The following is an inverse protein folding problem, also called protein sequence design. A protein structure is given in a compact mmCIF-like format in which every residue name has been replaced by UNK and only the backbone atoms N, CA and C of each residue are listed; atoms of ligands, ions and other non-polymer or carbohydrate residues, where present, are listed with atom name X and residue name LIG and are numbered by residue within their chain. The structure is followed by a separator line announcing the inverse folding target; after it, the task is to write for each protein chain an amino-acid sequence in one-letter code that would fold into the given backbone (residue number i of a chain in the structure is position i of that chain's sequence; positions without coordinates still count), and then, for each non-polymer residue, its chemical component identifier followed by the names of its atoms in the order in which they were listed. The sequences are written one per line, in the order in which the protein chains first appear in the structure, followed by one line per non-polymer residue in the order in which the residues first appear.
data_IF_449349581805
#
_entry.id   IF_449349581805
#
_cell.length_a   1.000
_cell.length_b   1.000
_cell.length_c   1.000
_cell.angle_alpha   90.00
_cell.angle_beta   90.00
_cell.angle_gamma   90.00
#
_symmetry.space_group_name_H-M   'P 1'
#
loop_
_entity.id
_entity.type
_entity.pdbx_description
1 polymer ?
#
# COMPACT_ATOMS: atom_id res chain seq x y z
N UNK A 1 -20.60 -8.70 -33.31
CA UNK A 1 -20.01 -8.18 -32.22
C UNK A 1 -20.87 -7.48 -30.97
N UNK A 2 -20.46 -8.19 -30.55
CA UNK A 2 -21.77 -7.30 -28.61
C UNK A 2 -20.38 -6.21 -28.44
N UNK A 3 -20.88 -4.66 -28.83
CA UNK A 3 -20.17 -3.79 -28.18
C UNK A 3 -21.04 -2.79 -27.00
N UNK A 4 -22.19 -3.68 -26.28
CA UNK A 4 -22.40 -2.65 -25.20
C UNK A 4 -21.86 -2.16 -24.28
N UNK A 5 -21.84 -0.84 -23.36
CA UNK A 5 -21.42 -0.05 -22.64
C UNK A 5 -21.65 -0.45 -21.48
N UNK A 6 -20.77 -0.48 -20.51
CA UNK A 6 -20.55 -1.11 -18.83
C UNK A 6 -22.32 -2.24 -18.46
N UNK A 7 -21.50 -3.30 -18.87
CA UNK A 7 -22.67 -4.48 -18.79
C UNK A 7 -22.19 -5.29 -17.51
N UNK A 8 -23.08 -5.33 -16.58
CA UNK A 8 -22.96 -6.33 -15.40
C UNK A 8 -22.29 -7.20 -15.43
N UNK A 9 -21.37 -7.90 -14.31
CA UNK A 9 -20.54 -9.10 -14.60
C UNK A 9 -21.83 -10.07 -14.54
N UNK A 10 -21.82 -11.01 -15.70
CA UNK A 10 -22.52 -12.33 -16.12
C UNK A 10 -23.69 -11.87 -16.50
N UNK A 11 -24.14 -10.57 -17.24
CA UNK A 11 -25.63 -9.91 -17.48
C UNK A 11 -25.82 -10.86 -18.47
N UNK A 12 -26.94 -11.43 -17.94
CA UNK A 12 -28.28 -12.02 -19.23
C UNK A 12 -27.76 -13.31 -19.32
N UNK A 13 -28.87 -14.51 -20.14
CA UNK A 13 -28.41 -16.02 -20.67
C UNK A 13 -28.15 -15.93 -22.18
N UNK A 14 -27.45 -16.38 -22.59
CA UNK A 14 -26.32 -16.84 -23.68
C UNK A 14 -26.19 -15.48 -24.60
N UNK A 15 -25.89 -14.45 -23.88
CA UNK A 15 -25.57 -12.86 -24.78
C UNK A 15 -24.16 -12.34 -24.20
N UNK A 16 -23.46 -11.33 -24.21
CA UNK A 16 -22.21 -11.23 -23.88
C UNK A 16 -21.31 -12.35 -23.81
N UNK A 17 -20.77 -12.64 -22.92
CA UNK A 17 -19.65 -13.37 -22.50
C UNK A 17 -19.97 -14.89 -22.56
N UNK A 18 -21.58 -15.12 -22.49
CA UNK A 18 -22.47 -16.24 -22.54
C UNK A 18 -22.78 -16.51 -24.09
N UNK A 19 -22.58 -15.64 -24.62
CA UNK A 19 -23.15 -15.66 -26.18
C UNK A 19 -22.28 -16.42 -26.83
N UNK A 20 -22.36 -16.03 -28.72
CA UNK A 20 -21.74 -16.53 -29.70
C UNK A 20 -21.39 -15.20 -30.91
N UNK A 21 -20.95 -13.56 -30.02
CA UNK A 21 -20.31 -12.68 -30.64
C UNK A 21 -19.36 -12.45 -30.24
N UNK A 22 -18.03 -12.19 -30.86
CA UNK A 22 -16.80 -11.50 -30.25
C UNK A 22 -17.60 -10.38 -29.68
N UNK A 23 -16.91 -10.28 -28.41
CA UNK A 23 -17.36 -9.29 -27.12
C UNK A 23 -16.21 -8.19 -27.05
N UNK A 24 -16.62 -6.61 -27.00
CA UNK A 24 -16.01 -6.02 -27.82
C UNK A 24 -16.49 -4.81 -26.88
N UNK A 25 -16.78 -4.31 -25.62
CA UNK A 25 -17.32 -3.19 -24.83
C UNK A 25 -16.57 -1.98 -25.35
N UNK A 26 -17.19 -0.87 -25.86
CA UNK A 26 -16.59 0.08 -26.44
C UNK A 26 -16.46 1.09 -25.38
N UNK A 27 -17.23 0.85 -24.22
CA UNK A 27 -16.72 1.74 -22.55
C UNK A 27 -17.05 0.43 -21.93
N UNK A 28 -16.24 0.23 -20.94
CA UNK A 28 -16.11 -0.24 -19.39
C UNK A 28 -15.34 0.14 -18.53
N UNK A 29 -15.53 -0.39 -16.72
CA UNK A 29 -14.89 0.63 -15.96
C UNK A 29 -15.00 2.14 -15.73
N UNK A 30 -15.86 2.56 -15.55
CA UNK A 30 -15.76 4.15 -15.58
C UNK A 30 -15.06 4.48 -14.31
N UNK A 31 -14.49 5.65 -15.53
CA UNK A 31 -13.38 6.45 -14.55
C UNK A 31 -13.48 7.92 -13.87
N UNK A 32 -14.88 7.84 -13.73
CA UNK A 32 -14.93 9.09 -12.69
C UNK A 32 -14.12 9.01 -11.16
N UNK A 33 -13.54 10.05 -11.06
CA UNK A 33 -12.92 10.69 -9.88
C UNK A 33 -11.93 9.79 -9.38
N UNK A 34 -11.33 8.98 -10.88
CA UNK A 34 -10.43 7.97 -10.66
C UNK A 34 -10.34 6.52 -9.84
N UNK A 35 -11.80 6.90 -9.52
CA UNK A 35 -12.42 5.37 -9.01
C UNK A 35 -12.73 4.45 -9.47
N UNK A 36 -12.74 4.03 -10.63
CA UNK A 36 -13.06 2.56 -11.17
C UNK A 36 -12.09 2.22 -12.48
N UNK A 37 -11.05 2.81 -13.10
CA UNK A 37 -10.55 2.26 -14.21
C UNK A 37 -9.48 1.40 -13.76
N UNK A 38 -8.75 1.57 -13.16
CA UNK A 38 -7.69 0.62 -12.08
C UNK A 38 -8.39 -0.53 -11.29
N UNK A 39 -9.55 0.06 -10.79
CA UNK A 39 -10.44 -0.97 -9.78
C UNK A 39 -10.97 -2.09 -10.32
N UNK A 40 -10.73 -3.59 -9.71
CA UNK A 40 -11.28 -4.59 -11.08
C UNK A 40 -10.94 -4.89 -12.05
N UNK A 41 -9.98 -4.09 -12.80
CA UNK A 41 -9.48 -4.47 -14.25
C UNK A 41 -8.42 -5.19 -13.89
N UNK A 42 -8.05 -6.04 -13.31
CA UNK A 42 -7.29 -7.05 -13.04
C UNK A 42 -8.09 -8.07 -13.40
N UNK A 43 -9.09 -8.18 -12.58
CA UNK A 43 -10.01 -9.63 -12.81
C UNK A 43 -10.69 -9.42 -14.30
N UNK A 44 -11.68 -8.62 -14.70
CA UNK A 44 -11.97 -7.98 -16.27
C UNK A 44 -10.82 -8.80 -17.07
N UNK A 45 -9.58 -8.00 -17.09
CA UNK A 45 -8.67 -8.60 -18.15
C UNK A 45 -8.21 -9.95 -17.98
N UNK A 46 -7.87 -10.48 -16.93
CA UNK A 46 -8.22 -11.99 -16.62
C UNK A 46 -8.70 -12.59 -17.09
N UNK A 47 -10.13 -12.02 -17.33
CA UNK A 47 -11.02 -12.66 -17.72
C UNK A 47 -11.23 -12.97 -19.12
N UNK A 48 -10.90 -11.52 -19.94
CA UNK A 48 -11.08 -11.51 -21.34
C UNK A 48 -9.99 -12.20 -22.05
N UNK A 49 -8.40 -12.47 -20.88
CA UNK A 49 -7.64 -12.98 -21.52
C UNK A 49 -7.79 -14.23 -21.71
N UNK A 50 -8.39 -15.03 -20.70
CA UNK A 50 -8.86 -16.52 -21.32
C UNK A 50 -10.32 -16.99 -21.79
N UNK A 51 -11.09 -15.69 -22.31
CA UNK A 51 -12.14 -16.21 -23.20
C UNK A 51 -11.98 -15.74 -24.55
N UNK A 52 -12.23 -16.42 -25.56
CA UNK A 52 -11.70 -16.58 -27.01
C UNK A 52 -12.10 -15.94 -28.12
N UNK A 53 -13.27 -15.47 -26.97
CA UNK A 53 -14.77 -14.64 -28.35
C UNK A 53 -14.45 -13.28 -27.63
N UNK A 54 -13.25 -13.03 -26.29
CA UNK A 54 -12.81 -11.37 -25.94
C UNK A 54 -12.40 -11.11 -26.96
N UNK A 55 -12.03 -9.73 -27.60
CA UNK A 55 -11.12 -8.96 -27.81
C UNK A 55 -10.78 -8.07 -26.99
N UNK A 56 -11.07 -7.52 -26.29
CA UNK A 56 -10.70 -6.56 -25.15
C UNK A 56 -11.95 -5.87 -24.47
N UNK A 57 -11.62 -4.06 -24.46
CA UNK A 57 -12.43 -3.09 -24.55
C UNK A 57 -12.11 -2.12 -24.51
N UNK A 58 -12.65 -0.75 -24.30
CA UNK A 58 -11.93 0.65 -24.30
C UNK A 58 -12.76 1.10 -23.13
N UNK A 59 -11.92 1.52 -22.14
CA UNK A 59 -11.92 2.74 -20.62
C UNK A 59 -11.88 3.71 -21.11
N UNK A 60 -13.28 4.47 -20.69
CA UNK A 60 -13.76 5.87 -20.76
C UNK A 60 -13.61 6.52 -19.43
N UNK A 61 -12.32 7.34 -19.67
CA UNK A 61 -11.75 7.67 -20.98
C UNK A 61 -10.26 8.04 -20.21
N UNK A 62 -9.46 8.56 -21.30
CA UNK A 62 -8.07 8.93 -21.26
C UNK A 62 -7.77 10.43 -20.40
N UNK A 63 -8.36 11.53 -20.57
CA UNK A 63 -8.23 12.81 -20.04
C UNK A 63 -9.13 13.07 -19.49
N UNK A 64 -9.25 13.77 -17.84
CA UNK A 64 -10.41 14.80 -17.27
C UNK A 64 -10.19 16.38 -18.21
N UNK A 65 -11.32 16.59 -18.55
CA UNK A 65 -11.95 17.23 -19.68
C UNK A 65 -12.41 18.84 -18.25
N UNK A 66 -11.18 19.25 -18.09
CA UNK A 66 -11.15 20.43 -17.20
C UNK A 66 -10.72 21.28 -18.13
N UNK A 67 -12.01 22.97 -17.84
CA UNK A 67 -11.59 24.07 -18.63
C UNK A 67 -10.90 25.13 -17.80
N UNK A 68 -10.22 26.46 -18.00
CA UNK A 68 -9.63 27.40 -17.04
C UNK A 68 -10.78 28.17 -17.11
N UNK A 69 -11.50 28.40 -15.84
CA UNK A 69 -12.10 29.03 -15.57
C UNK A 69 -12.05 31.01 -14.94
N UNK A 70 -11.87 31.70 -15.91
CA UNK A 70 -11.46 33.13 -15.24
C UNK A 70 -12.01 33.80 -14.23
N UNK A 71 -13.99 33.54 -14.65
CA UNK A 71 -14.77 33.75 -13.28
C UNK A 71 -14.91 33.26 -12.37
N UNK A 72 -13.76 31.90 -11.40
CA UNK A 72 -13.88 31.23 -10.89
C UNK A 72 -12.59 31.38 -10.36
N UNK A 73 -11.75 32.41 -9.92
CA UNK A 73 -10.13 32.31 -9.91
C UNK A 73 -9.80 31.69 -10.62
N UNK A 74 -9.44 31.25 -12.15
CA UNK A 74 -9.17 31.00 -12.42
C UNK A 74 -8.99 28.94 -12.57
N UNK A 75 -9.63 28.92 -11.54
CA UNK A 75 -10.09 27.30 -11.31
C UNK A 75 -9.94 26.69 -12.82
N UNK A 76 -10.16 25.11 -12.35
CA UNK A 76 -9.93 24.18 -13.47
C UNK A 76 -11.82 23.73 -13.00
N UNK A 77 -12.56 23.57 -14.37
CA UNK A 77 -13.88 23.09 -14.06
C UNK A 77 -14.04 22.23 -14.94
N UNK A 78 -14.30 20.64 -14.49
CA UNK A 78 -14.59 19.89 -15.29
C UNK A 78 -16.45 19.80 -15.52
N UNK A 79 -16.99 20.40 -15.17
CA UNK A 79 -18.44 21.00 -15.00
C UNK A 79 -18.96 19.76 -13.79
N UNK A 80 -18.19 20.27 -12.79
CA UNK A 80 -18.07 19.54 -11.60
C UNK A 80 -17.61 17.91 -11.85
N UNK A 81 -18.48 16.64 -12.11
CA UNK A 81 -17.91 15.40 -11.70
C UNK A 81 -18.18 14.80 -13.36
N UNK A 82 -18.82 15.91 -14.87
CA UNK A 82 -18.90 15.06 -15.65
C UNK A 82 -17.38 15.01 -16.42
N UNK A 83 -16.83 16.12 -16.08
CA UNK A 83 -15.60 15.84 -17.09
C UNK A 83 -14.46 15.21 -16.28
N UNK A 84 -14.39 14.88 -15.21
CA UNK A 84 -13.84 13.96 -14.38
C UNK A 84 -13.56 12.59 -14.58
N UNK A 85 -13.52 11.76 -15.07
CA UNK A 85 -13.31 10.49 -15.75
C UNK A 85 -11.74 9.78 -16.51
N UNK A 86 -11.05 10.60 -16.39
CA UNK A 86 -9.95 10.57 -16.93
C UNK A 86 -8.80 9.35 -16.36
N UNK A 87 -7.95 8.99 -16.57
CA UNK A 87 -6.67 8.28 -16.09
C UNK A 87 -5.31 9.19 -15.75
N UNK A 88 -5.78 10.35 -16.53
CA UNK A 88 -5.13 11.47 -16.34
C UNK A 88 -5.54 13.02 -16.41
N UNK A 89 -4.96 13.59 -15.48
CA UNK A 89 -5.20 15.43 -15.02
C UNK A 89 -5.47 16.21 -16.70
N UNK A 90 -6.12 17.70 -16.46
CA UNK A 90 -5.96 18.37 -17.79
C UNK A 90 -4.59 18.65 -18.21
N UNK A 91 -3.90 18.49 -17.33
CA UNK A 91 -2.65 19.04 -17.75
C UNK A 91 -1.62 17.78 -17.90
N UNK A 92 -1.98 16.35 -18.21
CA UNK A 92 -1.40 14.54 -18.40
C UNK A 92 -0.92 14.75 -17.18
N UNK A 93 -1.28 14.82 -15.96
CA UNK A 93 -0.88 14.87 -14.35
C UNK A 93 -1.06 13.33 -14.49
N UNK A 94 -0.28 12.11 -14.04
CA UNK A 94 -1.00 10.44 -14.10
C UNK A 94 -1.35 10.36 -12.42
N UNK A 95 -2.98 9.83 -12.81
CA UNK A 95 -3.33 9.64 -12.11
C UNK A 95 -2.75 7.51 -11.60
N UNK A 96 -3.29 7.45 -10.17
CA UNK A 96 -2.54 5.94 -9.84
C UNK A 96 -3.33 5.18 -10.49
N UNK A 97 -4.74 5.11 -11.25
CA UNK A 97 -4.80 3.85 -12.30
C UNK A 97 -4.19 4.28 -13.46
N UNK A 98 -3.72 5.05 -13.98
CA UNK A 98 -2.34 5.06 -15.39
C UNK A 98 -1.01 3.86 -14.69
N UNK A 99 -0.82 4.21 -13.84
CA UNK A 99 0.10 2.68 -13.36
C UNK A 99 -0.63 1.61 -13.56
N UNK A 100 -1.58 1.36 -12.71
CA UNK A 100 -2.04 -0.16 -12.49
C UNK A 100 -2.13 -0.42 -13.99
N UNK A 101 -3.01 0.51 -15.28
CA UNK A 101 -3.61 -0.33 -16.55
C UNK A 101 -1.80 -0.72 -16.73
N UNK A 102 -1.21 0.43 -16.92
CA UNK A 102 0.39 0.22 -17.60
C UNK A 102 0.87 -1.44 -17.04
N UNK A 103 0.79 -1.83 -15.35
CA UNK A 103 1.52 -2.76 -15.43
C UNK A 103 0.21 -3.98 -15.80
N UNK A 104 -1.42 -3.91 -15.60
CA UNK A 104 -2.04 -4.96 -15.91
C UNK A 104 -2.55 -5.21 -17.32
N UNK A 105 -1.69 -4.28 -18.43
CA UNK A 105 -1.90 -4.55 -19.96
C UNK A 105 -0.77 -4.95 -20.48
N UNK A 106 0.44 -5.13 -19.27
CA UNK A 106 2.23 -5.54 -19.75
C UNK A 106 1.53 -6.54 -20.80
N UNK A 107 2.26 -6.60 -22.14
CA UNK A 107 2.46 -8.09 -22.68
C UNK A 107 3.37 -9.11 -22.01
N UNK A 108 3.91 -8.82 -20.91
CA UNK A 108 5.27 -9.79 -20.29
C UNK A 108 4.40 -9.59 -18.84
N UNK A 109 4.04 -10.64 -18.39
CA UNK A 109 3.06 -11.39 -17.02
C UNK A 109 3.94 -12.03 -16.36
N UNK A 110 3.89 -11.76 -15.43
CA UNK A 110 4.83 -12.17 -14.08
C UNK A 110 3.64 -13.39 -13.48
N UNK A 111 3.79 -14.46 -13.18
CA UNK A 111 3.22 -14.93 -12.38
C UNK A 111 3.13 -14.51 -10.71
N UNK A 112 2.04 -14.55 -9.84
CA UNK A 112 1.99 -14.38 -8.36
C UNK A 112 3.65 -14.60 -7.90
N UNK A 113 4.03 -13.69 -7.20
CA UNK A 113 6.30 -14.41 -6.60
C UNK A 113 6.07 -13.73 -5.23
N UNK A 114 6.03 -14.08 -4.08
CA UNK A 114 6.92 -13.86 -3.40
C UNK A 114 8.33 -14.62 -2.82
N UNK A 115 9.22 -13.28 -2.08
CA UNK A 115 10.40 -14.07 -2.47
C UNK A 115 10.81 -14.54 -1.15
N UNK A 116 10.86 -16.00 -1.19
CA UNK A 116 11.29 -16.76 -0.27
C UNK A 116 12.79 -17.27 0.22
N UNK A 117 13.18 -17.63 1.25
CA UNK A 117 14.48 -18.15 1.45
C UNK A 117 15.25 -19.21 0.23
N UNK A 118 14.31 -19.95 0.17
CA UNK A 118 14.70 -20.55 -1.48
C UNK A 118 14.58 -20.32 -2.78
N UNK A 119 14.71 -19.18 -2.90
CA UNK A 119 14.45 -18.63 -4.11
C UNK A 119 16.03 -18.08 -4.77
N UNK A 120 15.58 -18.70 -6.35
CA UNK A 120 16.75 -18.73 -6.91
C UNK A 120 17.18 -17.65 -7.77
N UNK A 121 16.30 -16.81 -8.57
CA UNK A 121 16.07 -15.58 -9.08
C UNK A 121 15.29 -16.32 -10.25
N UNK A 122 14.16 -17.45 -9.97
CA UNK A 122 13.38 -17.53 -11.46
C UNK A 122 12.03 -17.41 -11.39
N UNK A 123 11.88 -16.83 -11.67
CA UNK A 123 10.24 -16.31 -12.18
C UNK A 123 9.70 -17.15 -13.67
N UNK A 124 8.09 -17.54 -13.24
CA UNK A 124 7.38 -17.85 -14.53
C UNK A 124 6.96 -16.77 -14.69
N UNK A 125 6.82 -16.68 -16.27
CA UNK A 125 6.13 -15.40 -16.57
C UNK A 125 5.71 -15.56 -18.29
N UNK A 126 4.56 -14.82 -18.84
CA UNK A 126 3.90 -15.62 -19.82
C UNK A 126 4.51 -14.36 -20.99
N UNK A 127 4.69 -14.75 -22.17
CA UNK A 127 4.68 -13.67 -23.06
C UNK A 127 2.87 -12.95 -23.66
N UNK A 128 2.56 -12.41 -23.84
CA UNK A 128 1.14 -11.92 -23.81
C UNK A 128 1.72 -11.11 -25.13
N UNK A 129 2.54 -10.80 -25.66
CA UNK A 129 2.14 -10.13 -26.98
C UNK A 129 1.57 -11.09 -28.39
N UNK A 130 1.43 -10.59 -29.04
CA UNK A 130 0.85 -11.16 -30.34
C UNK A 130 1.92 -11.76 -31.98
N UNK A 131 3.20 -10.67 -31.68
CA UNK A 131 4.33 -10.67 -32.60
C UNK A 131 5.19 -10.78 -32.20
N UNK A 132 5.56 -10.51 -31.13
CA UNK A 132 7.06 -10.37 -30.62
C UNK A 132 7.12 -11.74 -29.98
N UNK A 133 8.54 -11.98 -30.12
CA UNK A 133 8.85 -13.36 -29.22
C UNK A 133 9.83 -12.00 -27.98
N UNK A 134 9.97 -12.75 -26.81
CA UNK A 134 10.80 -12.62 -25.32
C UNK A 134 12.00 -12.21 -25.75
N UNK A 135 12.43 -12.73 -26.62
CA UNK A 135 14.20 -12.37 -27.22
C UNK A 135 14.18 -11.42 -27.54
N UNK A 136 13.46 -10.78 -28.25
CA UNK A 136 13.61 -9.43 -28.50
C UNK A 136 13.21 -8.41 -27.67
N UNK A 137 13.20 -8.53 -26.62
CA UNK A 137 13.18 -7.67 -25.56
C UNK A 137 14.46 -7.82 -24.49
N UNK A 138 14.17 -6.78 -23.55
CA UNK A 138 15.32 -6.87 -22.74
C UNK A 138 14.56 -6.67 -21.50
N UNK A 139 15.54 -7.67 -20.52
CA UNK A 139 15.36 -7.57 -18.86
C UNK A 139 16.57 -7.01 -18.49
N UNK A 140 16.57 -6.39 -17.11
CA UNK A 140 16.91 -5.89 -16.15
C UNK A 140 16.91 -6.20 -15.01
N UNK A 141 17.71 -6.12 -13.80
CA UNK A 141 17.81 -5.69 -13.06
C UNK A 141 18.28 -5.62 -11.36
N UNK A 142 17.49 -4.81 -10.89
CA UNK A 142 18.36 -4.26 -9.94
C UNK A 142 17.83 -4.58 -8.00
N UNK A 143 19.43 -4.63 -7.45
CA UNK A 143 18.84 -5.15 -6.35
C UNK A 143 19.42 -3.73 -4.96
N UNK A 144 18.44 -3.24 -4.26
CA UNK A 144 18.53 -2.20 -3.75
C UNK A 144 18.69 -1.77 -1.67
N UNK A 145 19.54 -1.33 -1.31
CA UNK A 145 19.20 -1.29 0.06
C UNK A 145 18.12 -0.08 0.39
N UNK A 146 17.15 -0.10 1.41
CA UNK A 146 16.23 0.75 1.21
C UNK A 146 16.55 1.81 2.47
N UNK A 147 17.28 1.10 3.34
CA UNK A 147 17.60 1.68 4.47
C UNK A 147 18.36 2.64 4.43
N UNK A 148 19.58 2.18 4.00
CA UNK A 148 20.99 2.75 3.67
C UNK A 148 20.56 3.44 1.77
N UNK A 149 20.51 4.47 1.82
CA UNK A 149 20.13 5.16 0.65
C UNK A 149 21.88 5.51 -0.46
N UNK A 150 22.84 5.37 1.01
CA UNK A 150 24.77 5.77 0.32
C UNK A 150 24.95 4.30 0.28
N UNK A 151 24.06 2.95 0.54
CA UNK A 151 24.96 2.10 -0.21
C UNK A 151 24.84 1.47 -1.04
N UNK A 152 25.96 0.41 -1.56
CA UNK A 152 25.79 0.37 -3.35
C UNK A 152 24.73 -0.51 -3.55
N UNK A 153 23.94 0.26 -4.27
CA UNK A 153 23.26 -0.90 -5.14
C UNK A 153 23.87 -1.71 -6.59
N UNK A 154 23.30 -3.04 -6.49
CA UNK A 154 23.38 -4.03 -7.50
C UNK A 154 22.63 -4.13 -8.53
N UNK A 155 23.29 -4.12 -9.72
CA UNK A 155 22.48 -4.32 -10.88
C UNK A 155 23.31 -5.48 -11.95
N UNK A 156 22.20 -5.40 -12.73
CA UNK A 156 22.45 -6.17 -13.93
C UNK A 156 21.50 -6.52 -14.63
N UNK A 157 22.05 -7.24 -15.91
CA UNK A 157 20.87 -7.67 -17.45
C UNK A 157 20.60 -9.55 -16.79
N UNK A 158 19.17 -9.49 -17.49
CA UNK A 158 19.23 -11.05 -17.12
C UNK A 158 18.55 -11.42 -18.93
N UNK A 159 19.28 -12.78 -19.21
CA UNK A 159 19.16 -13.29 -20.57
C UNK A 159 17.58 -13.12 -20.90
N UNK A 160 17.60 -12.70 -22.01
CA UNK A 160 15.65 -12.40 -22.34
C UNK A 160 15.36 -14.42 -22.65
N UNK A 161 14.83 -14.79 -22.47
CA UNK A 161 13.48 -15.97 -22.78
C UNK A 161 13.66 -15.71 -24.43
N UNK A 162 13.61 -17.34 -24.95
CA UNK A 162 13.17 -17.10 -26.00
C UNK A 162 11.48 -17.64 -26.05
N UNK A 163 10.48 -17.03 -25.35
CA UNK A 163 9.23 -17.52 -25.80
C UNK A 163 8.65 -16.39 -26.84
N UNK A 164 7.85 -17.62 -27.49
CA UNK A 164 7.13 -16.89 -28.48
C UNK A 164 6.11 -16.50 -28.22
N UNK A 165 4.98 -15.88 -29.07
CA UNK A 165 3.76 -15.34 -28.63
C UNK A 165 2.58 -16.27 -28.05
N UNK A 166 1.99 -16.22 -26.84
CA UNK A 166 1.28 -17.04 -25.97
C UNK A 166 2.68 -17.89 -25.24
N UNK A 167 3.11 -17.90 -24.91
CA UNK A 167 3.84 -19.01 -24.72
C UNK A 167 4.11 -18.71 -23.39
N UNK A 168 4.67 -19.46 -22.34
CA UNK A 168 4.92 -19.62 -20.75
C UNK A 168 6.06 -20.38 -20.36
N UNK A 169 6.98 -19.41 -19.87
CA UNK A 169 8.12 -20.07 -19.74
C UNK A 169 9.33 -19.26 -17.95
N UNK A 170 9.87 -19.47 -18.84
CA UNK A 170 10.97 -18.96 -17.09
C UNK A 170 11.96 -17.60 -17.82
N UNK A 171 11.78 -16.60 -17.23
CA UNK A 171 13.24 -15.57 -17.21
C UNK A 171 13.76 -15.94 -15.77
N UNK A 172 14.96 -16.00 -15.67
CA UNK A 172 16.20 -16.64 -14.55
C UNK A 172 16.89 -15.47 -14.77
N UNK A 173 17.52 -14.55 -13.51
CA UNK A 173 18.25 -13.90 -13.10
C UNK A 173 18.87 -14.40 -12.10
N UNK A 174 20.08 -14.15 -13.14
CA UNK A 174 21.61 -14.84 -12.26
C UNK A 174 21.88 -12.99 -10.93
N UNK A 175 21.32 -13.85 -9.78
CA UNK A 175 21.30 -13.18 -8.68
C UNK A 175 22.87 -13.45 -8.17
N UNK A 176 23.70 -12.59 -7.22
CA UNK A 176 24.87 -12.35 -6.74
C UNK A 176 24.75 -13.56 -5.10
N UNK A 177 25.70 -14.11 -4.81
CA UNK A 177 25.32 -14.96 -3.77
C UNK A 177 25.00 -14.14 -2.33
N UNK A 178 24.77 -12.76 -2.15
CA UNK A 178 24.81 -11.73 -1.06
C UNK A 178 23.39 -11.50 -1.58
N UNK A 179 22.41 -11.51 -2.43
CA UNK A 179 21.45 -10.61 -3.04
C UNK A 179 20.22 -10.45 -1.45
N UNK A 180 20.64 -11.64 -0.85
CA UNK A 180 19.48 -11.51 0.29
C UNK A 180 19.86 -10.49 1.29
N UNK A 181 21.09 -9.80 1.50
CA UNK A 181 21.41 -8.78 2.25
C UNK A 181 20.86 -7.92 1.41
N UNK A 182 19.98 -7.34 0.83
CA UNK A 182 19.42 -6.61 -0.11
C UNK A 182 17.65 -6.04 0.13
N UNK A 183 17.20 -5.30 0.51
CA UNK A 183 15.87 -5.16 0.72
C UNK A 183 14.71 -5.43 -0.15
N UNK A 184 15.09 -5.23 -1.53
CA UNK A 184 14.04 -5.29 -2.31
C UNK A 184 14.73 -5.45 -3.64
N UNK A 185 14.60 -6.56 -4.77
CA UNK A 185 14.92 -6.51 -6.46
C UNK A 185 13.71 -5.96 -7.20
N UNK A 186 14.23 -5.47 -7.94
CA UNK A 186 13.46 -4.45 -9.12
C UNK A 186 13.51 -5.54 -10.07
N UNK A 187 13.33 -5.51 -11.17
CA UNK A 187 13.06 -6.20 -12.38
C UNK A 187 12.26 -5.31 -13.43
N UNK A 188 12.86 -4.94 -14.65
CA UNK A 188 12.30 -4.03 -15.43
C UNK A 188 12.69 -4.62 -16.77
N UNK A 189 12.11 -4.42 -17.96
CA UNK A 189 11.45 -4.60 -19.08
C UNK A 189 11.14 -3.86 -20.30
N UNK A 190 11.93 -3.86 -21.21
CA UNK A 190 12.13 -2.78 -21.97
C UNK A 190 12.06 -3.59 -23.16
N UNK A 191 10.69 -2.74 -24.12
CA UNK A 191 9.81 -3.74 -25.09
C UNK A 191 11.01 -3.80 -26.35
N UNK A 192 11.06 -4.70 -27.72
CA UNK A 192 11.50 -4.83 -28.83
C UNK A 192 12.09 -3.23 -29.11
N UNK A 193 10.98 -1.94 -29.25
CA UNK A 193 10.71 -1.02 -29.70
C UNK A 193 11.87 -0.49 -28.60
N UNK A 194 12.53 -0.76 -27.66
CA UNK A 194 13.37 0.09 -27.04
C UNK A 194 13.14 0.88 -25.52
N UNK A 195 11.37 1.05 -25.96
CA UNK A 195 10.77 1.93 -24.74
C UNK A 195 10.47 0.81 -23.47
N UNK A 196 11.04 1.13 -22.52
CA UNK A 196 10.28 0.84 -20.96
C UNK A 196 8.71 0.14 -20.94
N UNK A 197 8.64 -0.81 -20.79
CA UNK A 197 6.98 -1.88 -20.46
C UNK A 197 7.27 -1.23 -19.01
N UNK A 198 7.27 -2.07 -17.99
CA UNK A 198 7.14 -1.75 -16.66
C UNK A 198 8.46 -1.57 -15.93
N UNK A 199 8.49 -1.94 -14.27
CA UNK A 199 9.35 -2.37 -13.48
C UNK A 199 8.56 -2.87 -12.06
N UNK A 200 8.99 -4.07 -11.80
CA UNK A 200 8.39 -4.87 -11.07
C UNK A 200 9.05 -4.81 -9.75
N UNK A 201 8.58 -4.97 -8.96
CA UNK A 201 9.34 -4.61 -7.26
C UNK A 201 9.56 -5.66 -6.68
N UNK A 202 9.61 -6.73 -5.51
CA UNK A 202 9.85 -8.06 -5.05
C UNK A 202 10.86 -7.52 -4.23
N UNK A 203 10.47 -7.33 -2.61
CA UNK A 203 10.21 -7.25 -1.62
C UNK A 203 11.58 -8.53 -0.83
N UNK A 204 12.78 -8.59 -0.51
CA UNK A 204 13.51 -9.18 0.23
C UNK A 204 13.52 -9.42 1.64
N UNK A 205 13.74 -8.57 1.89
CA UNK A 205 13.33 -8.17 3.49
C UNK A 205 12.35 -8.08 3.39
N UNK A 206 11.84 -8.15 4.92
CA UNK A 206 10.78 -8.96 5.44
C UNK A 206 10.21 -7.69 6.35
N UNK A 207 8.94 -7.43 6.85
CA UNK A 207 8.25 -6.18 7.68
C UNK A 207 9.13 -6.38 9.27
N UNK A 208 8.80 -7.89 9.64
CA UNK A 208 9.01 -8.17 10.99
C UNK A 208 10.86 -8.13 11.04
N UNK A 209 11.61 -8.10 9.79
CA UNK A 209 13.10 -8.08 10.24
C UNK A 209 13.73 -6.21 10.50
N UNK A 210 13.07 -5.52 9.48
CA UNK A 210 12.76 -4.22 9.94
C UNK A 210 12.38 -3.77 11.39
N UNK A 211 11.48 -4.47 12.02
CA UNK A 211 11.03 -4.32 12.98
C UNK A 211 11.81 -4.30 14.26
N UNK A 212 12.41 -5.74 14.26
CA UNK A 212 13.55 -6.05 15.17
C UNK A 212 14.62 -5.57 14.96
N UNK A 213 15.28 -5.40 13.65
CA UNK A 213 16.74 -4.02 13.87
C UNK A 213 16.32 -2.77 14.81
N UNK A 214 14.72 -2.14 14.95
CA UNK A 214 15.16 -1.05 16.11
C UNK A 214 15.01 -1.70 16.99
N UNK A 215 14.60 -2.17 17.48
CA UNK A 215 14.72 -3.44 19.06
C UNK A 215 16.01 -2.88 19.24
N UNK A 216 16.91 -3.76 18.56
CA UNK A 216 17.98 -3.97 19.02
C UNK A 216 18.70 -3.04 19.62
N UNK A 217 18.58 -1.62 19.45
CA UNK A 217 19.05 -0.36 19.79
C UNK A 217 19.22 -0.49 21.56
N UNK A 218 20.20 -0.33 21.89
CA UNK A 218 20.44 -0.81 23.60
C UNK A 218 20.92 0.40 24.51
N UNK A 219 19.46 0.56 25.56
CA UNK A 219 19.15 1.83 25.72
C UNK A 219 19.98 1.78 27.33
N UNK A 220 20.31 2.93 28.34
CA UNK A 220 21.07 2.99 29.37
C UNK A 220 19.97 3.65 30.74
N UNK A 221 18.88 3.43 29.86
CA UNK A 221 17.93 3.62 31.40
C UNK A 221 16.45 2.46 31.24
N UNK A 222 16.17 2.63 32.33
CA UNK A 222 14.66 1.59 32.74
C UNK A 222 13.75 2.24 32.51
N UNK A 223 12.56 1.40 31.84
CA UNK A 223 11.08 2.07 32.09
C UNK A 223 10.61 1.78 33.30
N UNK A 224 10.26 3.13 33.40
CA UNK A 224 9.79 3.91 34.78
C UNK A 224 8.16 3.89 34.56
N UNK A 225 7.42 3.28 35.26
CA UNK A 225 5.95 3.44 35.75
C UNK A 225 5.62 4.04 37.09
N UNK A 226 4.66 4.68 36.50
CA UNK A 226 4.10 5.55 38.17
C UNK A 226 2.21 5.61 37.33
N UNK A 227 1.80 4.96 38.88
CA UNK A 227 0.15 5.25 38.60
C UNK A 227 -0.44 6.19 39.38
N UNK A 228 -1.59 6.89 38.62
CA UNK A 228 -2.26 7.88 39.46
C UNK A 228 -3.67 7.65 39.04
N UNK A 229 -4.79 8.14 39.74
CA UNK A 229 -6.27 7.97 39.89
C UNK A 229 -6.81 6.72 38.21
N UNK A 230 -6.88 7.66 36.90
CA UNK A 230 -7.33 7.05 36.40
C UNK A 230 -5.86 6.47 35.04
N UNK A 231 -4.93 6.68 35.33
CA UNK A 231 -3.53 6.94 34.34
C UNK A 231 -2.69 5.60 34.78
N UNK A 232 -1.76 5.16 33.59
CA UNK A 232 -0.37 4.55 34.22
C UNK A 232 0.43 5.92 33.22
N UNK A 233 1.29 6.12 34.00
CA UNK A 233 2.60 7.17 33.64
C UNK A 233 3.43 6.27 33.48
N UNK A 234 4.22 6.74 31.77
CA UNK A 234 5.11 5.52 31.51
C UNK A 234 6.33 6.37 31.07
N UNK A 235 7.42 6.22 31.52
CA UNK A 235 8.74 7.18 31.42
C UNK A 235 9.90 6.06 30.10
N UNK A 236 10.65 6.39 29.24
CA UNK A 236 11.32 5.35 28.72
C UNK A 236 12.20 6.19 28.10
N UNK A 237 13.32 6.32 27.98
CA UNK A 237 14.57 6.94 26.98
C UNK A 237 13.68 8.46 26.66
N UNK A 238 13.56 9.08 27.35
CA UNK A 238 13.18 10.23 27.05
C UNK A 238 11.51 10.26 26.18
N UNK A 239 10.79 9.20 26.00
CA UNK A 239 9.36 9.02 26.15
C UNK A 239 8.31 9.21 27.00
N UNK A 240 7.26 10.04 26.96
CA UNK A 240 6.79 10.18 27.77
C UNK A 240 5.39 9.89 27.81
N UNK A 241 4.56 8.69 28.18
CA UNK A 241 2.95 8.12 27.48
C UNK A 241 2.19 8.30 28.79
N UNK A 242 1.01 8.59 28.68
CA UNK A 242 -0.33 8.46 29.87
C UNK A 242 -0.79 7.25 28.87
N UNK A 243 -1.43 6.25 29.64
CA UNK A 243 -2.67 5.15 29.33
C UNK A 243 -3.36 4.96 30.27
N UNK A 244 -4.74 5.28 29.83
CA UNK A 244 -5.73 4.83 30.45
C UNK A 244 -6.01 3.66 31.17
N UNK A 245 -5.80 3.72 32.12
CA UNK A 245 -5.97 1.89 33.55
C UNK A 245 -6.85 0.92 33.18
N UNK A 246 -8.58 1.79 32.78
CA UNK A 246 -9.51 1.03 32.70
C UNK A 246 -9.82 0.29 30.99
N UNK A 247 -9.41 1.23 29.92
CA UNK A 247 -9.40 1.24 28.72
C UNK A 247 -8.48 0.56 27.93
N UNK A 248 -6.93 1.03 28.30
CA UNK A 248 -5.72 0.92 27.90
C UNK A 248 -5.69 1.91 26.72
N UNK A 249 -6.48 2.91 26.40
CA UNK A 249 -5.95 4.12 25.42
C UNK A 249 -5.18 5.14 25.73
N UNK A 250 -4.40 5.00 24.63
CA UNK A 250 -3.63 6.01 24.91
C UNK A 250 -3.92 7.74 24.66
N UNK A 251 -3.66 8.17 26.09
CA UNK A 251 -3.90 9.80 26.00
C UNK A 251 -3.00 10.50 25.51
N UNK A 252 -1.80 10.53 26.16
CA UNK A 252 -0.84 11.50 26.05
C UNK A 252 0.23 10.71 25.30
N UNK A 253 1.32 11.49 24.33
CA UNK A 253 2.80 11.36 24.04
C UNK A 253 3.54 12.59 24.04
N UNK A 254 4.75 12.20 25.02
CA UNK A 254 5.20 13.31 24.80
C UNK A 254 7.46 12.92 24.99
N UNK A 255 7.96 13.71 24.21
CA UNK A 255 9.20 13.39 24.16
C UNK A 255 9.94 14.88 25.37
N UNK A 256 11.04 14.71 25.26
CA UNK A 256 11.83 15.78 26.13
C UNK A 256 12.05 17.44 25.99
N UNK A 257 11.42 17.25 24.03
CA UNK A 257 11.20 18.74 23.25
C UNK A 257 9.73 19.05 23.74
N UNK A 258 8.75 18.32 23.02
CA UNK A 258 7.36 18.63 22.96
C UNK A 258 6.51 17.54 23.25
N UNK A 259 5.24 17.56 23.47
CA UNK A 259 4.14 16.89 23.25
C UNK A 259 4.09 16.10 21.58
N UNK A 260 3.64 14.98 21.02
CA UNK A 260 3.39 14.52 19.91
C UNK A 260 1.63 13.86 20.19
N UNK A 261 1.03 15.44 19.35
CA UNK A 261 -0.39 15.19 19.44
C UNK A 261 -1.13 13.84 18.56
N UNK A 262 -0.41 12.58 18.90
CA UNK A 262 -0.66 11.30 18.55
C UNK A 262 -1.33 10.35 19.68
N UNK A 263 -2.98 10.22 19.79
CA UNK A 263 -3.78 10.26 21.48
C UNK A 263 -4.90 9.42 20.58
N UNK A 264 -5.73 9.34 21.82
CA UNK A 264 -7.17 8.35 21.81
C UNK A 264 -7.19 7.19 21.17
N UNK A 265 -6.46 6.44 20.76
CA UNK A 265 -6.14 5.04 20.13
C UNK A 265 -5.65 4.34 21.22
N UNK A 266 -6.06 2.31 20.61
CA UNK A 266 -6.23 2.41 19.51
C UNK A 266 -8.15 2.55 19.70
N UNK A 267 -8.60 2.83 18.72
CA UNK A 267 -10.08 2.53 18.35
C UNK A 267 -9.89 1.07 17.50
N UNK A 268 -10.81 0.44 17.25
CA UNK A 268 -10.87 -0.94 16.39
C UNK A 268 -12.00 -0.20 15.38
N UNK A 269 -11.59 -0.22 14.43
CA UNK A 269 -12.43 -0.26 13.02
C UNK A 269 -13.63 -1.63 13.18
N UNK A 270 -15.20 -1.02 13.16
CA UNK A 270 -16.19 -1.39 12.67
C UNK A 270 -16.17 -3.27 13.61
N UNK A 271 -15.90 -2.55 15.47
CA UNK A 271 -15.44 -3.94 16.26
C UNK A 271 -15.70 -2.66 17.46
N UNK A 272 -16.03 -3.89 18.42
CA UNK A 272 -16.39 -3.08 19.84
C UNK A 272 -15.01 -2.95 20.35
N UNK A 273 -14.93 -1.42 21.36
CA UNK A 273 -13.60 -1.20 21.91
C UNK A 273 -14.00 -1.54 23.45
N UNK A 274 -13.83 -3.09 23.80
CA UNK A 274 -14.47 -3.42 25.15
C UNK A 274 -12.58 -4.05 25.52
N UNK A 275 -11.76 -3.41 25.64
CA UNK A 275 -10.31 -3.44 26.23
C UNK A 275 -10.69 -3.45 27.70
N UNK A 276 -10.35 -4.74 28.45
CA UNK A 276 -10.91 -4.30 30.25
C UNK A 276 -9.62 -4.76 30.89
N UNK A 277 -9.84 -4.64 32.09
CA UNK A 277 -9.45 -5.45 33.28
C UNK A 277 -7.58 -5.05 32.95
N UNK A 278 -6.82 -4.36 32.74
CA UNK A 278 -5.63 -4.20 32.52
C UNK A 278 -4.56 -4.93 33.81
N UNK A 279 -3.31 -5.56 33.18
CA UNK A 279 -2.72 -5.82 34.21
C UNK A 279 -1.47 -5.02 33.78
N UNK A 280 -0.47 -5.17 34.35
CA UNK A 280 1.33 -4.80 34.02
C UNK A 280 2.02 -5.62 34.88
N UNK A 281 3.26 -6.01 34.15
CA UNK A 281 4.32 -6.63 34.50
C UNK A 281 5.40 -6.30 33.95
N UNK A 282 6.86 -6.58 34.55
CA UNK A 282 7.92 -5.81 34.00
C UNK A 282 8.60 -7.67 33.77
N UNK A 283 8.92 -7.66 31.70
CA UNK A 283 9.53 -8.88 31.68
C UNK A 283 11.08 -8.18 31.66
N UNK A 284 11.56 -8.74 32.55
CA UNK A 284 13.69 -8.41 32.28
C UNK A 284 13.68 -6.20 32.35
N UNK A 285 13.79 -5.95 31.61
CA UNK A 285 13.60 -4.10 31.20
C UNK A 285 12.69 -3.62 30.51
N UNK A 286 11.45 -4.85 29.94
CA UNK A 286 10.26 -4.39 29.27
C UNK A 286 8.99 -3.99 29.96
N UNK A 287 8.25 -3.19 30.03
CA UNK A 287 7.00 -3.29 31.01
C UNK A 287 5.80 -3.76 29.78
N UNK A 288 5.02 -4.41 30.43
CA UNK A 288 3.95 -5.11 29.67
C UNK A 288 2.67 -4.91 29.95
N UNK A 289 1.99 -4.14 29.66
CA UNK A 289 0.63 -3.38 30.29
C UNK A 289 -0.82 -3.91 29.38
N UNK A 290 -1.56 -4.90 29.69
CA UNK A 290 -2.06 -6.03 28.81
C UNK A 290 -3.53 -6.41 29.68
N UNK A 291 -4.56 -6.22 29.27
CA UNK A 291 -5.87 -6.39 29.19
C UNK A 291 -5.99 -7.81 28.99
N UNK A 292 -7.43 -8.32 30.12
CA UNK A 292 -7.53 -9.75 30.30
C UNK A 292 -8.39 -10.50 29.23
N UNK A 293 -8.61 -10.93 28.59
CA UNK A 293 -9.50 -11.86 27.59
C UNK A 293 -10.73 -12.39 28.48
N UNK A 294 -11.74 -11.59 28.23
CA UNK A 294 -12.84 -12.41 28.93
C UNK A 294 -13.84 -12.79 28.01
N UNK A 295 -14.67 -13.71 27.63
CA UNK A 295 -15.50 -14.18 26.39
C UNK A 295 -17.01 -13.56 26.32
N UNK A 296 -17.43 -12.62 27.83
CA UNK A 296 -18.84 -12.49 27.20
C UNK A 296 -18.65 -10.84 27.38
N UNK A 297 -17.59 -10.11 28.06
CA UNK A 297 -17.40 -8.45 28.37
C UNK A 297 -16.20 -8.28 27.87
N UNK A 298 -15.57 -8.57 27.17
CA UNK A 298 -14.13 -8.28 27.06
C UNK A 298 -13.00 -9.12 25.92
N UNK A 299 -13.93 -9.46 24.63
CA UNK A 299 -12.98 -10.46 24.15
C UNK A 299 -12.21 -10.10 23.32
N UNK A 300 -11.95 -8.96 22.95
CA UNK A 300 -11.24 -8.17 22.55
C UNK A 300 -9.96 -7.72 23.24
N UNK A 301 -8.57 -7.90 23.01
CA UNK A 301 -8.06 -7.83 23.68
C UNK A 301 -6.50 -6.76 22.88
N UNK A 302 -5.89 -6.32 24.33
CA UNK A 302 -4.93 -4.98 23.61
C UNK A 302 -3.26 -5.23 24.67
N UNK A 303 -2.69 -5.07 24.04
CA UNK A 303 -1.49 -4.91 25.23
C UNK A 303 -0.33 -3.81 24.41
N UNK A 304 0.22 -3.23 25.48
CA UNK A 304 1.00 -2.31 25.39
C UNK A 304 2.60 -3.21 25.80
N UNK A 305 3.43 -2.69 25.22
CA UNK A 305 4.91 -3.11 25.55
C UNK A 305 5.79 -2.11 25.17
N UNK A 306 6.54 -1.42 26.29
CA UNK A 306 7.60 -0.55 26.40
C UNK A 306 8.80 -1.11 26.25
N UNK A 307 9.59 -0.84 25.28
CA UNK A 307 11.00 -1.20 25.76
C UNK A 307 11.84 0.12 26.25
N UNK A 308 13.22 -0.51 26.81
CA UNK A 308 13.43 0.83 27.40
C UNK A 308 14.58 1.77 26.19
N UNK A 309 14.60 1.00 24.85
CA UNK A 309 14.56 2.34 24.00
C UNK A 309 13.53 3.51 24.12
N UNK A 310 12.89 3.21 24.23
CA UNK A 310 11.54 4.15 24.24
C UNK A 310 10.82 3.81 22.81
N UNK A 311 10.73 2.39 22.64
CA UNK A 311 10.07 2.28 21.25
C UNK A 311 8.52 1.47 22.07
N UNK A 312 7.56 1.56 21.50
CA UNK A 312 6.29 1.47 21.81
C UNK A 312 5.69 -0.04 21.25
N UNK A 313 5.85 -0.64 20.93
CA UNK A 313 4.74 -2.10 20.63
C UNK A 313 2.98 -2.02 20.95
N UNK A 314 2.88 -2.11 20.06
CA UNK A 314 1.12 -2.54 20.23
C UNK A 314 0.71 -3.89 19.78
N UNK A 315 -0.28 -4.18 20.71
CA UNK A 315 -0.85 -5.79 20.07
C UNK A 315 -2.55 -5.76 20.01
N UNK A 316 -3.11 -5.18 19.17
CA UNK A 316 -4.63 -5.66 19.15
C UNK A 316 -5.07 -7.10 19.08
N UNK A 317 -5.89 -7.77 19.10
CA UNK A 317 -6.32 -9.29 19.25
C UNK A 317 -7.82 -8.46 19.09
N UNK A 318 -8.76 -9.03 17.78
CA UNK A 318 -10.24 -8.29 18.17
C UNK A 318 -10.68 -8.98 17.01
N UNK A 319 -12.47 -8.95 17.08
CA UNK A 319 -13.45 -9.66 16.09
C UNK A 319 -13.94 -8.68 15.51
N UNK A 320 -14.11 -8.58 14.55
CA UNK A 320 -15.43 -7.64 13.31
C UNK A 320 -16.47 -7.56 13.86
N UNK A 321 -17.53 -6.66 13.85
CA UNK A 321 -18.62 -7.05 14.37
C UNK A 321 -19.35 -8.05 13.20
N UNK A 322 -19.07 -7.94 11.73
CA UNK A 322 -19.85 -8.45 11.17
C UNK A 322 -18.34 -9.54 10.10
N UNK A 323 -19.12 -10.98 9.61
CA UNK A 323 -18.29 -11.25 9.10
C UNK A 323 -17.85 -10.84 7.25
N UNK A 324 -18.68 -9.69 6.68
CA UNK A 324 -18.77 -8.95 6.03
C UNK A 324 -18.26 -7.36 6.43
N UNK A 325 -16.99 -7.04 6.49
CA UNK A 325 -16.87 -5.92 6.60
C UNK A 325 -16.57 -4.63 5.84
N UNK A 326 -16.84 -3.35 5.70
CA UNK A 326 -16.06 -2.06 4.95
C UNK A 326 -14.88 -2.62 5.23
N UNK A 327 -14.25 -2.15 7.03
CA UNK A 327 -12.60 -1.83 7.13
C UNK A 327 -12.62 -2.55 7.85
N UNK A 328 -11.16 -2.95 8.28
CA UNK A 328 -10.49 -3.85 9.18
C UNK A 328 -9.35 -2.96 9.66
N UNK A 329 -9.25 -2.60 10.78
CA UNK A 329 -8.18 -1.94 11.79
C UNK A 329 -8.05 -1.01 12.76
N UNK A 330 -7.14 -0.19 13.34
CA UNK A 330 -7.34 0.46 14.25
C UNK A 330 -6.59 1.83 13.93
N UNK A 331 -7.25 2.74 14.67
CA UNK A 331 -7.16 4.17 14.79
C UNK A 331 -7.03 4.77 15.88
N UNK A 332 -6.19 5.82 15.47
CA UNK A 332 -5.62 7.08 16.30
C UNK A 332 -6.18 8.47 16.25
N UNK A 333 -5.90 9.42 17.11
CA UNK A 333 -6.45 10.46 16.94
C UNK A 333 -5.35 11.36 16.63
N UNK A 334 -4.77 12.20 15.04
CA UNK A 334 -3.79 13.48 14.90
C UNK A 334 -4.31 14.37 14.43
N UNK A 335 -4.11 15.54 15.24
CA UNK A 335 -4.57 16.91 14.06
C UNK A 335 -4.68 16.68 12.71
N UNK A 336 -4.98 17.27 11.73
CA UNK A 336 -4.69 17.11 10.24
C UNK A 336 -3.27 18.19 9.99
N UNK A 337 -3.84 19.54 11.06
CA UNK A 337 -3.12 21.05 10.52
C UNK A 337 -1.98 20.38 11.44
N UNK A 338 -1.35 19.65 11.94
CA UNK A 338 0.09 19.43 11.91
C UNK A 338 0.72 18.24 11.37
N UNK A 339 0.13 18.13 10.38
CA UNK A 339 0.87 17.14 8.90
C UNK A 339 1.68 18.08 8.21
N UNK A 340 3.06 17.54 8.01
CA UNK A 340 3.95 18.58 6.99
C UNK A 340 3.60 17.34 5.84
N UNK A 341 3.56 16.21 5.95
CA UNK A 341 4.29 14.97 5.20
C UNK A 341 4.21 13.92 5.75
N UNK A 342 4.93 12.53 5.05
CA UNK A 342 5.36 11.71 5.59
C UNK A 342 6.30 11.27 4.54
N UNK A 343 7.15 10.20 5.45
CA UNK A 343 8.11 9.04 4.51
C UNK A 343 7.78 8.08 4.93
N UNK A 344 7.83 6.57 4.01
CA UNK A 344 7.46 5.40 4.34
C UNK A 344 7.74 4.39 3.30
N UNK A 345 8.19 2.93 4.28
CA UNK A 345 8.80 1.59 3.42
C UNK A 345 7.58 0.99 2.78
N UNK A 346 6.93 0.80 2.08
CA UNK A 346 5.72 0.38 1.36
C UNK A 346 5.71 -0.02 -0.11
N UNK A 347 4.23 -0.07 -0.87
CA UNK A 347 4.03 -0.34 -2.30
C UNK A 347 3.38 1.97 -2.09
N UNK A 348 3.95 2.40 -3.35
CA UNK A 348 4.11 3.92 -3.24
C UNK A 348 3.85 4.44 -4.55
N UNK A 349 3.84 5.14 -5.08
CA UNK A 349 3.58 6.11 -4.09
C UNK A 349 1.98 6.66 -4.06
N UNK A 350 1.47 5.96 -5.05
CA UNK A 350 -0.04 6.42 -4.92
C UNK A 350 -0.94 5.79 -3.74
N UNK A 351 -2.14 5.93 -3.36
CA UNK A 351 -2.75 5.57 -2.76
C UNK A 351 -3.61 3.71 -3.96
N UNK A 352 -4.18 3.23 -2.74
CA UNK A 352 -4.59 1.92 -3.14
C UNK A 352 -6.01 1.90 -2.77
N UNK A 353 -6.53 0.73 -3.48
CA UNK A 353 -7.87 0.01 -3.06
C UNK A 353 -7.86 -1.19 -2.84
N UNK A 354 -8.50 -2.02 -2.65
CA UNK A 354 -8.92 -3.49 -2.14
C UNK A 354 -8.63 -4.39 -3.53
N UNK A 355 -9.55 -3.66 -4.79
CA UNK A 355 -9.59 -4.13 -5.78
C UNK A 355 -8.66 -3.41 -6.83
N UNK A 356 -7.32 -2.38 -6.43
CA UNK A 356 -6.30 -1.66 -7.50
C UNK A 356 -5.20 -1.91 -6.64
N UNK A 357 -4.67 -2.71 -6.62
CA UNK A 357 -3.16 -3.30 -6.12
C UNK A 357 -2.04 -2.91 -7.01
N UNK A 358 -2.38 -2.73 -7.96
CA UNK A 358 -1.63 -2.97 -9.16
C UNK A 358 -0.89 -1.36 -9.20
N UNK A 359 -0.11 -1.64 -9.99
CA UNK A 359 0.63 -0.06 -10.40
C UNK A 359 1.66 0.70 -9.57
N UNK A 360 1.52 0.46 -8.32
CA UNK A 360 2.64 0.59 -7.24
C UNK A 360 4.14 0.11 -7.23
N UNK A 361 5.35 0.02 -6.99
CA UNK A 361 6.48 -0.49 -6.36
C UNK A 361 6.67 -0.72 -4.76
N UNK A 362 6.73 -1.48 -4.43
CA UNK A 362 7.99 -1.11 -3.07
C UNK A 362 8.70 -0.89 -3.29
N UNK A 363 8.91 -0.03 -2.26
CA UNK A 363 10.05 1.07 -1.65
C UNK A 363 10.05 1.98 -0.70
N UNK A 364 10.84 3.30 -0.94
CA UNK A 364 10.79 3.83 0.06
C UNK A 364 10.36 5.43 -0.27
N UNK A 365 9.16 6.27 0.03
CA UNK A 365 8.34 7.48 -0.79
C UNK A 365 8.23 8.11 0.33
N UNK A 366 8.40 9.08 -0.48
CA UNK A 366 8.64 10.69 0.46
C UNK A 366 7.26 11.66 -0.33
N UNK A 367 6.33 11.79 0.53
CA UNK A 367 4.60 12.60 0.35
C UNK A 367 5.06 13.89 1.54
N UNK A 368 5.05 15.21 0.89
CA UNK A 368 4.69 16.06 1.24
C UNK A 368 3.11 16.11 1.42
N UNK A 369 2.52 16.84 2.69
CA UNK A 369 0.78 17.00 2.62
C UNK A 369 -0.13 17.85 1.35
N UNK A 370 -0.57 17.08 0.88
CA UNK A 370 -1.92 17.77 0.19
C UNK A 370 -3.21 17.00 0.36
N UNK A 371 -4.20 17.87 0.11
CA UNK A 371 -5.73 17.45 0.41
C UNK A 371 -5.91 17.39 -1.11
N UNK A 372 -5.58 16.39 -1.81
CA UNK A 372 -5.78 16.43 -3.42
C UNK A 372 -7.36 15.30 -3.47
N UNK A 373 -8.29 15.69 -3.73
CA UNK A 373 -9.16 15.25 -4.42
C UNK A 373 -9.11 15.24 -5.97
N UNK A 374 -8.97 13.82 -6.40
CA UNK A 374 -8.92 13.57 -7.60
C UNK A 374 -9.88 13.65 -8.61
N UNK A 375 -9.98 14.70 -9.61
CA UNK A 375 -10.91 14.65 -10.10
C UNK A 375 -11.43 16.20 -10.23
N UNK A 376 -10.94 17.01 -8.81
CA UNK A 376 -11.41 18.19 -8.36
C UNK A 376 -10.56 18.92 -8.33
N UNK A 377 -9.00 18.63 -7.94
CA UNK A 377 -7.66 18.73 -8.22
C UNK A 377 -6.69 17.49 -8.67
N UNK A 378 -5.01 17.96 -8.83
CA UNK A 378 -4.41 17.08 -9.82
C UNK A 378 -2.93 17.30 -9.05
N UNK A 379 -2.80 17.45 -7.58
CA UNK A 379 -1.42 17.71 -7.20
C UNK A 379 -1.43 15.73 -6.46
N UNK A 380 -0.65 15.16 -7.53
CA UNK A 380 -0.25 13.55 -7.38
C UNK A 380 0.98 13.57 -6.76
N UNK A 381 1.89 12.76 -6.26
CA UNK A 381 1.00 11.61 -5.59
C UNK A 381 -0.12 11.90 -4.12
N UNK A 382 -1.59 11.88 -4.50
CA UNK A 382 -2.21 12.32 -3.11
C UNK A 382 -1.80 11.72 -1.52
N UNK A 383 -2.10 12.52 -1.00
CA UNK A 383 -1.18 12.18 0.21
C UNK A 383 -2.47 11.39 1.43
N UNK A 384 -3.44 11.41 1.38
CA UNK A 384 -4.93 10.82 2.24
C UNK A 384 -4.97 9.04 1.13
N UNK A 385 -5.75 8.55 2.34
CA UNK A 385 -5.96 7.19 1.56
C UNK A 385 -5.22 6.52 2.16
N UNK A 386 -5.30 4.81 1.61
CA UNK A 386 -4.53 3.68 1.86
C UNK A 386 -3.29 3.52 0.81
N UNK A 387 -2.34 3.23 1.75
CA UNK A 387 -1.38 2.30 0.91
C UNK A 387 -0.92 0.67 1.51
N UNK A 388 -0.09 -0.30 0.46
CA UNK A 388 -0.89 -1.52 0.85
C UNK A 388 1.23 -1.53 1.06
N UNK A 389 1.02 -2.59 2.27
CA UNK A 389 2.57 -3.96 2.49
C UNK A 389 3.82 -2.54 3.27
N UNK A 390 2.91 -1.70 3.94
CA UNK A 390 3.85 -0.84 4.60
C UNK A 390 4.92 -0.99 6.15
N UNK A 391 6.14 -0.95 5.80
CA UNK A 391 7.18 -1.65 7.37
C UNK A 391 7.38 -1.19 8.04
N UNK A 392 7.72 0.77 7.76
CA UNK A 392 7.16 1.55 8.09
C UNK A 392 7.08 2.81 7.53
N UNK A 393 6.30 3.85 8.75
CA UNK A 393 6.16 5.25 7.69
C UNK A 393 6.29 6.39 9.18
N UNK A 394 7.36 6.85 8.92
CA UNK A 394 7.62 8.52 9.33
C UNK A 394 7.18 9.57 9.19
N UNK A 395 6.04 10.50 10.18
CA UNK A 395 5.44 11.00 10.18
C UNK A 395 6.37 12.55 10.08
N UNK A 396 6.25 13.43 9.49
CA UNK A 396 6.62 15.37 9.82
C UNK A 396 5.57 15.78 9.92
N UNK A 397 5.61 16.26 10.88
CA UNK A 397 5.07 16.96 11.78
C UNK A 397 5.58 18.30 11.75
N UNK A 398 4.63 19.74 12.15
CA UNK A 398 5.37 20.75 12.71
C UNK A 398 5.78 20.73 13.63
N UNK A 399 5.62 20.17 14.64
CA UNK A 399 6.41 20.11 15.98
C UNK A 399 7.76 19.03 15.96
N UNK A 400 7.22 17.68 16.07
CA UNK A 400 8.49 16.42 16.09
C UNK A 400 7.96 15.10 15.21
N UNK A 401 8.83 15.21 14.53
CA UNK A 401 8.77 13.90 13.80
C UNK A 401 8.42 12.54 15.00
N UNK A 402 7.81 11.48 14.55
CA UNK A 402 7.75 10.32 14.74
C UNK A 402 7.38 9.41 14.12
N UNK A 403 7.82 8.11 13.97
CA UNK A 403 7.73 6.94 13.05
C UNK A 403 7.12 5.73 14.17
N UNK A 404 6.15 4.88 13.07
CA UNK A 404 5.67 3.14 13.08
C UNK A 404 6.26 2.48 12.42
N UNK A 405 6.34 1.13 13.29
CA UNK A 405 6.69 0.12 12.18
C UNK A 405 6.00 -0.97 12.69
N UNK A 406 5.68 -1.71 11.85
CA UNK A 406 4.75 -3.05 11.51
C UNK A 406 5.68 -4.05 11.39
N UNK A 407 5.71 -4.87 12.00
CA UNK A 407 6.39 -6.66 12.23
C UNK A 407 5.00 -7.45 11.19
N UNK A 408 4.11 -7.00 11.01
CA UNK A 408 3.14 -7.85 10.46
C UNK A 408 3.46 -7.33 8.80
N UNK A 409 3.28 -8.45 7.91
CA UNK A 409 3.27 -8.31 6.55
C UNK A 409 1.59 -7.80 5.59
N UNK A 410 1.95 -7.54 4.68
CA UNK A 410 0.79 -7.20 4.03
C UNK A 410 -0.21 -6.06 4.56
N UNK A 411 0.17 -5.31 5.75
CA UNK A 411 -0.56 -4.49 6.23
C UNK A 411 -0.98 -3.10 5.25
N UNK A 412 -2.28 -2.74 5.36
CA UNK A 412 -2.40 -1.52 4.97
C UNK A 412 -2.20 -0.36 6.17
N UNK A 413 -1.39 0.72 5.57
CA UNK A 413 -1.27 2.10 6.23
C UNK A 413 -2.43 2.91 6.02
N UNK A 414 -3.46 4.03 6.57
CA UNK A 414 -4.10 4.76 6.09
C UNK A 414 -3.72 6.10 6.54
N UNK A 415 -4.01 7.22 5.59
CA UNK A 415 -3.51 8.76 5.85
C UNK A 415 -5.04 9.31 5.56
N UNK A 416 -5.26 9.54 7.11
CA UNK A 416 -6.71 10.61 6.99
C UNK A 416 -8.04 10.51 6.00
N UNK A 417 -8.92 9.98 6.35
CA UNK A 417 -10.08 9.32 5.50
C UNK A 417 -10.99 9.67 5.92
#
# INVERSE_FOLDING_TARGET
FDTQHYREYNYGIGNYENGREIVMPTEFLHGQYDGGHGAGLQDYWEKMWHNPLSAGGFLWDLQDQAVVRKDLNDSLDTDKHRGADGIIGPYHEKEGSYFAIKEIWSPIYFERRLIADAFDGTFTIENRYHFTNLSQCKFSYQLKNLQNPSASNTKGVAPSPNLKPGEKGVLKINLPSNWKSYDVLYVTATGADGRQIFTWSFPITKAAAIAQQVLQSKPTAKVALAESDSLYTITANGVNLQIHKRTGILQQVKNDKAMIPFNNGPVVQEAVNNFASFKHKFNKDTLVIESTFDRKKSYNTLQWTVYPSGIVKMQVRYFPTEYFTWFNGVNFSFPESEINGVEYMGDGPYRVWKNRLKGNAFGVWKKEYNNTETGESWNYPEFKGYHSNMYWCKFMTTSQTFTVYTDNEDLFFRLFT
#
